data_IF_531779038177
#
_entry.id   IF_531779038177
#
_cell.length_a   1.000
_cell.length_b   1.000
_cell.length_c   1.000
_cell.angle_alpha   90.00
_cell.angle_beta   90.00
_cell.angle_gamma   90.00
#
_symmetry.space_group_name_H-M   'P 1'
#
loop_
_entity.id
_entity.type
_entity.pdbx_description
1 polymer ?
#
# COMPACT_ATOMS: atom_id res chain seq x y z
N UNK A 1 33.41 -34.13 -9.42
CA UNK A 1 32.25 -33.35 -9.61
C UNK A 1 32.06 -32.70 -8.04
N UNK A 2 33.04 -31.30 -8.27
CA UNK A 2 33.02 -29.91 -7.62
C UNK A 2 31.66 -28.84 -7.33
N UNK A 3 31.10 -29.16 -5.89
CA UNK A 3 30.42 -28.40 -5.68
C UNK A 3 30.87 -26.76 -5.90
N UNK A 4 30.00 -26.13 -6.28
CA UNK A 4 30.82 -24.51 -6.38
C UNK A 4 29.99 -24.04 -5.00
N UNK A 5 30.79 -23.62 -4.30
CA UNK A 5 30.06 -22.94 -2.66
C UNK A 5 29.76 -21.70 -3.76
N UNK A 6 28.44 -20.94 -3.01
CA UNK A 6 27.58 -19.78 -3.20
C UNK A 6 28.25 -19.05 -2.45
N UNK A 7 28.65 -17.56 -2.38
CA UNK A 7 29.18 -16.92 -1.14
C UNK A 7 27.51 -16.50 -0.58
N UNK A 8 27.27 -17.04 0.57
CA UNK A 8 25.95 -15.87 0.94
C UNK A 8 26.16 -14.34 1.37
N UNK A 9 25.54 -13.79 0.41
CA UNK A 9 25.45 -12.58 0.56
C UNK A 9 24.68 -12.04 1.85
N UNK A 10 24.70 -12.59 3.43
CA UNK A 10 24.23 -11.94 4.34
C UNK A 10 24.15 -10.34 4.61
N UNK A 11 23.11 -9.13 4.06
CA UNK A 11 23.33 -7.98 4.12
C UNK A 11 22.99 -8.10 5.72
N UNK A 12 23.89 -7.71 6.64
CA UNK A 12 23.74 -7.65 8.19
C UNK A 12 22.75 -6.12 7.71
N UNK A 13 21.63 -6.18 8.08
CA UNK A 13 20.89 -5.05 8.27
C UNK A 13 21.37 -4.51 9.64
N UNK A 14 22.19 -3.40 10.15
CA UNK A 14 22.71 -3.19 11.33
C UNK A 14 21.09 -2.33 11.66
N UNK A 15 20.91 -2.47 12.83
CA UNK A 15 19.65 -1.56 13.16
C UNK A 15 20.24 -0.24 13.91
N UNK A 16 19.87 0.49 13.30
CA UNK A 16 20.10 1.80 13.34
C UNK A 16 19.12 2.56 14.86
N UNK A 17 19.63 2.66 15.71
CA UNK A 17 18.74 2.45 16.56
C UNK A 17 18.86 4.44 16.32
N UNK A 18 17.98 4.48 16.20
CA UNK A 18 17.62 6.06 15.83
C UNK A 18 17.56 6.48 17.07
N UNK A 19 18.28 7.31 17.97
CA UNK A 19 18.08 7.49 19.29
C UNK A 19 17.48 9.21 19.00
N UNK A 20 16.22 9.01 18.81
CA UNK A 20 15.65 10.60 18.76
C UNK A 20 15.40 11.19 20.26
N UNK A 21 16.97 11.83 20.41
CA UNK A 21 17.14 12.71 21.52
C UNK A 21 15.91 13.70 21.66
N UNK A 22 15.24 14.07 22.59
CA UNK A 22 14.20 15.30 23.15
C UNK A 22 14.92 16.64 22.27
N UNK A 23 14.22 17.34 21.85
CA UNK A 23 15.02 18.77 21.61
C UNK A 23 15.40 19.60 22.99
N UNK A 24 16.50 19.53 22.99
CA UNK A 24 17.14 20.44 24.10
C UNK A 24 17.73 21.77 23.62
N UNK A 25 17.02 22.68 24.68
CA UNK A 25 17.46 24.03 24.34
C UNK A 25 16.78 24.83 23.36
N UNK A 26 16.25 25.77 24.67
CA UNK A 26 15.77 27.29 23.55
C UNK A 26 16.86 27.65 23.08
N UNK A 27 17.38 27.62 21.63
CA UNK A 27 17.77 28.37 20.38
C UNK A 27 16.39 29.00 19.58
N UNK A 28 16.56 30.12 19.45
CA UNK A 28 15.29 30.74 18.64
C UNK A 28 15.71 30.62 17.01
N UNK A 29 15.77 29.48 16.73
CA UNK A 29 16.19 29.14 15.14
C UNK A 29 14.74 28.83 14.95
N UNK A 30 13.49 29.31 15.28
CA UNK A 30 12.32 28.40 14.94
C UNK A 30 11.79 28.76 13.01
N UNK A 31 12.17 27.46 12.55
CA UNK A 31 11.94 27.52 11.09
C UNK A 31 11.19 27.44 11.19
N UNK A 32 9.89 27.72 10.20
CA UNK A 32 8.93 27.50 9.91
C UNK A 32 8.28 26.44 9.77
N UNK A 33 7.06 25.45 10.51
CA UNK A 33 6.83 24.49 10.01
C UNK A 33 6.24 24.19 8.72
N UNK A 34 6.63 23.26 8.21
CA UNK A 34 6.56 22.60 6.43
C UNK A 34 4.91 22.97 6.66
N UNK A 35 4.82 23.96 5.94
CA UNK A 35 3.09 23.77 5.42
C UNK A 35 3.07 22.41 4.84
N UNK A 36 1.55 21.99 4.56
CA UNK A 36 1.34 20.64 3.59
C UNK A 36 1.09 21.03 1.90
N UNK A 37 1.49 21.99 1.62
CA UNK A 37 1.67 21.84 0.33
C UNK A 37 2.96 21.90 -0.46
N UNK A 38 4.14 22.26 0.47
CA UNK A 38 5.01 22.32 0.47
C UNK A 38 6.10 20.85 0.34
N UNK A 39 4.91 20.14 1.70
CA UNK A 39 5.31 18.85 1.59
C UNK A 39 4.92 18.04 0.95
N UNK A 40 3.94 18.23 0.39
CA UNK A 40 3.26 17.49 -1.14
C UNK A 40 3.90 17.35 -2.38
N UNK A 41 4.41 18.75 -2.35
CA UNK A 41 5.69 18.95 -3.54
C UNK A 41 6.75 18.42 -3.74
N UNK A 42 7.41 17.98 -1.98
CA UNK A 42 8.38 16.98 -2.01
C UNK A 42 8.23 15.98 -2.40
N UNK A 43 7.35 14.99 -1.61
CA UNK A 43 7.39 14.46 -1.76
C UNK A 43 6.46 13.46 -3.04
N UNK A 44 5.90 14.05 -3.84
CA UNK A 44 6.00 14.01 -4.82
C UNK A 44 6.54 13.36 -6.07
N UNK A 45 7.99 13.74 -5.90
CA UNK A 45 9.73 13.50 -6.46
C UNK A 45 9.69 11.70 -6.38
N UNK A 46 8.85 11.55 -5.10
CA UNK A 46 9.09 9.89 -5.22
C UNK A 46 7.41 9.11 -5.63
N UNK A 47 8.50 8.47 -6.35
CA UNK A 47 7.39 7.13 -7.49
C UNK A 47 7.19 6.33 -6.61
N UNK A 48 5.34 5.97 -6.36
CA UNK A 48 5.44 4.56 -5.78
C UNK A 48 4.40 3.93 -6.98
N UNK A 49 4.29 2.81 -5.87
CA UNK A 49 3.03 1.69 -6.09
C UNK A 49 1.62 2.35 -6.18
N UNK A 50 1.09 1.51 -6.82
CA UNK A 50 -0.93 1.60 -6.87
C UNK A 50 -1.43 0.46 -6.62
N UNK A 51 -2.10 0.86 -4.76
CA UNK A 51 -2.36 -0.69 -4.62
C UNK A 51 -3.85 -0.32 -4.53
N UNK A 52 -4.94 -1.52 -4.73
CA UNK A 52 -6.63 -1.24 -4.39
C UNK A 52 -6.45 -2.28 -2.69
N UNK A 53 -7.13 -1.49 -1.82
CA UNK A 53 -7.09 -2.31 -0.55
C UNK A 53 -8.54 -2.58 -1.07
N UNK A 54 -8.97 -4.25 -0.41
CA UNK A 54 -10.82 -4.04 -0.70
C UNK A 54 -11.62 -5.12 -0.30
N UNK A 55 -12.89 -5.69 0.36
CA UNK A 55 -13.63 -6.19 0.87
C UNK A 55 -14.82 -6.08 0.99
N UNK A 56 -15.52 -7.42 0.36
CA UNK A 56 -16.72 -7.42 0.42
C UNK A 56 -17.45 -7.25 2.17
N UNK A 57 -18.13 -6.37 1.82
CA UNK A 57 -19.09 -6.28 3.00
C UNK A 57 -20.61 -6.40 3.38
N UNK A 58 -21.30 -6.14 4.44
CA UNK A 58 -22.73 -6.67 4.33
C UNK A 58 -23.70 -5.40 3.19
N UNK A 59 -22.60 -4.37 3.26
CA UNK A 59 -22.99 -3.43 2.08
C UNK A 59 -22.67 -3.06 0.69
N UNK A 60 -22.15 -3.94 0.53
CA UNK A 60 -21.58 -4.81 -0.90
C UNK A 60 -19.95 -4.65 -1.00
N UNK A 61 -19.06 -4.44 -1.93
CA UNK A 61 -18.19 -4.04 -2.48
C UNK A 61 -17.68 -2.97 -2.08
N UNK A 62 -16.04 -2.68 -0.95
CA UNK A 62 -16.03 -2.10 -0.57
C UNK A 62 -14.67 -1.41 -0.80
N UNK A 63 -13.74 -0.63 -0.60
CA UNK A 63 -12.09 -0.37 -0.98
C UNK A 63 -11.73 0.89 -1.22
N UNK A 64 -10.53 1.24 -1.60
CA UNK A 64 -10.25 2.15 -1.73
C UNK A 64 -8.64 2.31 -2.27
N UNK A 65 -8.45 3.14 -3.18
CA UNK A 65 -6.90 3.31 -3.86
C UNK A 65 -5.79 4.03 -3.04
N UNK A 66 -5.04 3.02 -2.55
CA UNK A 66 -3.69 3.90 -1.94
C UNK A 66 -2.28 3.91 -2.89
N UNK A 67 -1.51 4.49 -2.39
CA UNK A 67 -0.04 4.74 -2.57
C UNK A 67 0.76 4.80 -1.60
N UNK A 68 0.13 4.40 -0.40
CA UNK A 68 0.98 4.27 0.92
C UNK A 68 1.15 2.84 1.64
N UNK A 69 1.20 2.02 0.71
CA UNK A 69 1.51 0.34 0.88
C UNK A 69 2.89 0.02 1.13
N UNK A 70 3.28 -0.49 2.25
CA UNK A 70 4.90 -0.50 2.16
C UNK A 70 5.00 -2.59 2.63
N UNK A 71 5.98 -3.18 2.59
CA UNK A 71 6.43 -4.46 3.28
C UNK A 71 6.72 -3.49 4.77
N UNK A 72 6.80 -4.44 5.56
CA UNK A 72 6.95 -3.95 7.30
C UNK A 72 7.70 -4.66 7.95
N UNK A 73 7.49 -6.40 7.80
CA UNK A 73 8.13 -7.66 8.24
C UNK A 73 7.63 -8.83 7.17
N UNK A 74 8.86 -9.67 7.55
CA UNK A 74 8.60 -11.06 7.04
C UNK A 74 8.83 -11.98 8.21
N UNK A 75 8.94 -11.66 9.26
CA UNK A 75 8.54 -12.90 10.46
C UNK A 75 8.30 -12.39 11.47
N UNK A 76 7.03 -12.10 11.87
CA UNK A 76 5.62 -12.65 11.44
C UNK A 76 5.67 -11.96 9.71
N UNK A 77 5.13 -12.15 9.00
CA UNK A 77 4.78 -11.36 7.50
C UNK A 77 3.42 -10.22 7.82
N UNK A 78 4.00 -8.86 7.71
CA UNK A 78 3.41 -7.85 7.79
C UNK A 78 3.75 -6.66 6.79
N UNK A 79 2.12 -6.22 6.40
CA UNK A 79 2.74 -5.08 5.49
C UNK A 79 1.48 -3.71 6.15
N UNK A 80 1.88 -2.57 6.12
CA UNK A 80 1.30 -1.78 6.15
C UNK A 80 0.03 -0.67 5.01
N UNK A 81 -0.43 0.36 5.26
CA UNK A 81 -1.06 0.99 4.82
C UNK A 81 -1.37 2.60 5.48
N UNK A 82 -1.27 3.35 5.06
CA UNK A 82 -1.66 4.56 5.56
C UNK A 82 -3.06 5.23 4.99
N UNK A 83 -4.54 5.28 5.73
CA UNK A 83 -5.43 5.57 5.44
C UNK A 83 -6.29 6.50 6.21
N UNK A 84 -6.47 7.72 5.33
CA UNK A 84 -6.94 8.82 5.70
C UNK A 84 -7.93 9.36 6.43
N UNK A 85 -7.88 9.68 7.17
CA UNK A 85 -9.18 10.06 8.35
C UNK A 85 -10.38 10.45 7.52
N UNK A 86 -10.67 11.25 6.11
CA UNK A 86 -11.45 11.88 5.40
C UNK A 86 -11.78 10.53 4.32
N UNK A 87 -11.18 9.12 4.56
CA UNK A 87 -11.38 8.56 3.75
C UNK A 87 -13.12 7.56 4.24
N UNK A 88 -14.36 7.90 3.02
CA UNK A 88 -15.42 7.52 3.32
C UNK A 88 -15.52 5.74 3.41
N UNK A 89 -14.51 5.19 2.71
CA UNK A 89 -14.39 3.43 2.80
C UNK A 89 -14.36 3.16 3.77
N UNK A 90 -13.13 3.70 4.63
CA UNK A 90 -12.26 3.37 5.80
C UNK A 90 -12.68 2.82 6.88
N UNK A 91 -13.70 3.30 7.15
CA UNK A 91 -14.69 3.08 8.38
C UNK A 91 -15.32 1.40 8.50
N UNK A 92 -15.92 1.39 6.54
CA UNK A 92 -15.93 -0.75 6.52
C UNK A 92 -14.93 -1.27 6.36
N UNK A 93 -13.78 -0.82 5.78
CA UNK A 93 -12.92 -1.83 5.57
C UNK A 93 -12.32 -2.16 7.02
N UNK A 94 -12.29 -1.31 7.72
CA UNK A 94 -11.65 -1.40 9.12
C UNK A 94 -12.44 -2.42 10.02
N UNK A 95 -13.58 -3.01 9.45
CA UNK A 95 -14.40 -3.66 10.60
C UNK A 95 -14.58 -5.45 9.77
N UNK A 96 -13.63 -5.39 8.78
CA UNK A 96 -13.97 -6.59 7.86
C UNK A 96 -12.71 -7.21 8.43
N UNK A 97 -12.71 -8.47 8.73
CA UNK A 97 -12.09 -9.76 9.32
C UNK A 97 -10.75 -10.02 8.01
N UNK A 98 -11.14 -10.32 6.52
CA UNK A 98 -10.31 -10.18 5.78
C UNK A 98 -10.46 -8.64 4.82
N UNK A 99 -9.04 -8.67 4.23
CA UNK A 99 -9.34 -7.87 2.86
C UNK A 99 -8.30 -8.30 1.69
N UNK A 100 -9.04 -7.94 0.93
CA UNK A 100 -7.94 -8.03 -0.46
C UNK A 100 -6.96 -6.64 -0.63
N UNK A 101 -5.50 -7.24 -1.01
CA UNK A 101 -4.79 -6.26 -1.43
C UNK A 101 -4.64 -6.57 -3.12
N UNK A 102 -4.46 -5.61 -3.94
CA UNK A 102 -3.85 -5.93 -5.21
C UNK A 102 -3.08 -4.66 -5.74
N UNK A 103 -1.79 -5.17 -5.69
CA UNK A 103 -0.98 -4.22 -6.84
C UNK A 103 -1.69 -4.04 -8.23
N UNK A 104 -1.81 -3.10 -8.68
CA UNK A 104 -1.98 -2.59 -9.89
C UNK A 104 -0.92 -2.60 -10.96
N UNK A 105 -1.61 -3.90 -12.02
CA UNK A 105 -0.44 -4.11 -12.78
C UNK A 105 -0.94 -2.55 -14.00
N UNK A 106 0.14 -2.85 -14.66
CA UNK A 106 0.37 -1.57 -15.78
C UNK A 106 -1.49 -1.20 -16.60
N UNK A 107 -1.61 -2.42 -17.30
CA UNK A 107 -3.27 -2.29 -18.00
C UNK A 107 -4.22 -2.13 -17.53
N UNK A 108 -4.33 -2.58 -15.96
CA UNK A 108 -4.58 -1.41 -14.61
C UNK A 108 -5.38 -0.08 -14.89
N UNK A 109 -4.87 0.59 -16.03
CA UNK A 109 -4.58 2.16 -15.91
C UNK A 109 -6.49 2.82 -16.24
N UNK A 110 -7.14 1.96 -17.03
CA UNK A 110 -8.33 2.50 -17.09
C UNK A 110 -9.50 1.52 -15.63
N UNK A 111 -9.18 0.49 -15.66
CA UNK A 111 -9.58 0.13 -14.17
C UNK A 111 -9.81 1.24 -12.99
N UNK A 112 -8.44 1.62 -12.97
CA UNK A 112 -7.98 2.66 -11.63
C UNK A 112 -8.87 3.67 -11.81
N UNK A 113 -9.46 3.84 -13.07
CA UNK A 113 -10.02 5.31 -13.36
C UNK A 113 -11.64 5.52 -12.76
N UNK A 114 -12.34 3.71 -13.11
CA UNK A 114 -13.33 3.32 -12.51
C UNK A 114 -12.96 3.17 -11.01
N UNK A 115 -12.41 2.87 -10.23
CA UNK A 115 -12.21 2.94 -9.01
C UNK A 115 -11.98 4.18 -8.49
N UNK A 116 -11.45 5.46 -9.02
CA UNK A 116 -11.26 6.72 -8.48
C UNK A 116 -12.91 7.68 -8.38
N UNK A 117 -13.85 6.79 -8.78
CA UNK A 117 -15.13 7.33 -8.83
C UNK A 117 -16.05 7.45 -7.50
N UNK A 118 -17.10 8.15 -6.74
CA UNK A 118 -17.79 8.41 -5.88
C UNK A 118 -17.57 6.67 -5.05
N UNK A 119 -17.98 6.30 -4.12
CA UNK A 119 -17.62 5.13 -3.27
C UNK A 119 -19.18 4.46 -3.42
N UNK A 120 -20.33 4.72 -4.03
CA UNK A 120 -21.15 3.99 -4.26
C UNK A 120 -21.35 3.71 -5.80
N UNK A 121 -20.30 3.78 -6.68
CA UNK A 121 -20.04 3.79 -8.34
C UNK A 121 -19.27 2.80 -8.53
N UNK A 122 -17.87 3.33 -7.47
CA UNK A 122 -16.73 2.71 -7.22
C UNK A 122 -16.38 1.56 -7.91
N UNK A 123 -17.35 0.48 -7.79
CA UNK A 123 -17.09 -1.11 -8.26
C UNK A 123 -18.46 -1.45 -9.21
N UNK A 124 -18.51 0.19 -10.06
CA UNK A 124 -20.04 -0.68 -11.27
C UNK A 124 -18.94 -0.92 -12.65
N UNK A 125 -19.32 -2.41 -13.28
CA UNK A 125 -18.71 -2.45 -14.49
C UNK A 125 -17.03 -3.17 -14.16
N UNK A 126 -16.48 -2.94 -12.53
CA UNK A 126 -14.96 -3.50 -12.60
C UNK A 126 -15.14 -5.37 -12.53
N UNK A 127 -14.41 -6.12 -12.47
CA UNK A 127 -14.51 -7.29 -12.73
C UNK A 127 -13.79 -7.90 -11.68
N UNK A 128 -14.37 -8.46 -10.25
CA UNK A 128 -13.65 -8.58 -8.69
C UNK A 128 -13.58 -10.32 -8.81
N UNK A 129 -12.49 -10.70 -7.56
CA UNK A 129 -12.31 -11.91 -7.42
C UNK A 129 -12.72 -11.90 -6.00
N UNK A 130 -13.65 -12.71 -4.95
CA UNK A 130 -14.15 -12.64 -3.44
C UNK A 130 -13.23 -13.36 -3.19
N UNK A 131 -12.68 -14.18 -2.48
CA UNK A 131 -12.45 -15.33 -1.25
C UNK A 131 -13.73 -15.75 -0.62
N UNK A 132 -13.50 -16.83 0.30
CA UNK A 132 -14.42 -17.39 0.95
C UNK A 132 -14.10 -16.39 2.35
N UNK A 133 -13.41 -15.57 2.70
CA UNK A 133 -13.08 -14.78 3.66
C UNK A 133 -13.69 -13.07 3.51
N UNK A 134 -14.13 -13.18 2.08
CA UNK A 134 -14.50 -11.74 1.49
C UNK A 134 -13.42 -10.84 1.44
N UNK A 135 -12.35 -11.30 1.21
CA UNK A 135 -11.15 -10.20 0.56
C UNK A 135 -11.66 -10.17 -1.15
N UNK A 136 -11.61 -8.94 -1.23
CA UNK A 136 -11.74 -8.46 -2.65
C UNK A 136 -10.20 -7.96 -3.26
N UNK A 137 -9.85 -9.26 -4.29
CA UNK A 137 -8.93 -8.66 -5.07
C UNK A 137 -9.11 -8.58 -7.05
N UNK A 138 -8.55 -7.89 -7.60
CA UNK A 138 -8.82 -7.78 -9.11
C UNK A 138 -7.81 -8.87 -10.12
N UNK A 139 -8.80 -9.48 -11.15
CA UNK A 139 -7.81 -10.20 -11.87
C UNK A 139 -6.83 -9.79 -12.41
N UNK A 140 -5.56 -10.73 -13.60
CA UNK A 140 -4.57 -10.28 -13.65
C UNK A 140 -3.93 -9.07 -13.02
N UNK A 141 -3.72 -9.05 -11.79
CA UNK A 141 -2.71 -8.16 -11.07
C UNK A 141 -1.29 -8.47 -11.31
N UNK A 142 -0.56 -7.36 -10.75
CA UNK A 142 1.13 -7.82 -10.51
C UNK A 142 1.59 -8.78 -9.26
N UNK A 143 0.25 -8.35 -8.51
CA UNK A 143 0.29 -8.83 -7.01
C UNK A 143 -1.12 -9.58 -6.32
N UNK A 144 -0.86 -10.07 -5.79
CA UNK A 144 -2.57 -9.88 -4.60
C UNK A 144 -2.12 -10.69 -3.32
N UNK A 145 -2.68 -10.08 -2.32
CA UNK A 145 -2.34 -10.79 -0.88
C UNK A 145 -3.99 -10.35 -0.46
N UNK A 146 -3.95 -11.78 0.87
CA UNK A 146 -5.07 -11.40 1.61
C UNK A 146 -4.72 -11.63 2.84
N UNK A 147 -4.75 -10.39 3.24
CA UNK A 147 -4.83 -9.66 4.43
C UNK A 147 -5.74 -10.11 5.64
N UNK A 148 -5.42 -9.86 6.99
CA UNK A 148 -6.04 -9.54 8.14
C UNK A 148 -5.47 -8.55 9.37
N UNK A 149 -6.38 -7.50 9.48
CA UNK A 149 -5.91 -6.56 10.61
C UNK A 149 -5.38 -7.22 11.65
N UNK A 150 -3.87 -6.62 12.22
CA UNK A 150 -3.30 -6.86 12.98
C UNK A 150 -2.87 -5.97 13.99
N UNK A 151 -2.82 -4.38 13.61
CA UNK A 151 -2.40 -3.49 14.91
C UNK A 151 -2.96 -2.11 14.09
N UNK A 152 -3.46 -1.01 14.60
CA UNK A 152 -3.21 0.46 14.25
C UNK A 152 -2.63 1.11 15.36
N UNK A 153 -1.64 2.41 14.66
CA UNK A 153 -1.20 3.44 14.70
C UNK A 153 -1.78 4.82 14.41
N UNK A 154 -1.91 6.11 15.32
CA UNK A 154 -1.89 7.28 15.20
C UNK A 154 -0.58 7.85 13.62
N UNK A 155 -1.34 8.34 13.05
CA UNK A 155 -0.11 9.12 11.82
C UNK A 155 -0.81 10.13 11.47
N UNK A 156 -0.94 11.48 12.35
CA UNK A 156 -1.35 12.56 11.95
C UNK A 156 -2.70 12.57 11.40
N UNK A 157 -2.60 13.16 10.64
CA UNK A 157 -4.69 13.08 9.91
C UNK A 157 -4.87 11.46 9.05
N UNK A 158 -3.60 10.52 9.64
CA UNK A 158 -4.06 9.18 8.77
C UNK A 158 -3.87 8.02 10.12
N UNK A 159 -4.58 6.49 9.92
CA UNK A 159 -4.66 6.14 10.92
C UNK A 159 -2.80 5.02 9.89
N UNK A 160 -2.39 4.71 10.32
CA UNK A 160 -1.01 3.26 9.70
C UNK A 160 -1.68 2.17 10.47
N UNK A 161 -2.36 1.71 9.38
CA UNK A 161 -2.60 0.32 9.65
C UNK A 161 -1.81 -0.93 9.65
N UNK A 162 -1.81 -2.00 10.31
CA UNK A 162 -0.98 -2.59 9.93
C UNK A 162 -1.68 -4.30 9.79
N UNK A 163 -1.46 -4.75 9.26
CA UNK A 163 -2.13 -6.23 8.14
C UNK A 163 -0.88 -7.46 8.47
N UNK A 164 -1.73 -8.42 9.16
CA UNK A 164 -0.88 -9.73 8.55
C UNK A 164 -1.14 -10.38 7.31
N UNK A 165 -0.24 -11.03 6.79
CA UNK A 165 -0.34 -11.62 5.24
C UNK A 165 -0.31 -13.26 5.35
N UNK A 166 -1.62 -13.37 5.01
CA UNK A 166 -2.11 -14.58 4.96
C UNK A 166 -1.89 -15.32 3.55
N UNK A 167 -1.86 -14.65 2.62
CA UNK A 167 -1.43 -15.25 1.68
C UNK A 167 -1.30 -14.06 0.20
N UNK A 168 0.00 -14.71 -0.33
CA UNK A 168 0.72 -14.22 -1.14
C UNK A 168 0.65 -14.40 -2.81
N UNK A 169 0.44 -13.61 -4.05
CA UNK A 169 0.98 -14.26 -4.87
C UNK A 169 1.28 -13.22 -5.96
N UNK A 170 2.48 -13.28 -6.57
CA UNK A 170 2.60 -12.32 -7.79
C UNK A 170 2.79 -12.93 -9.24
N UNK A 171 2.37 -12.38 -10.41
CA UNK A 171 2.58 -12.47 -11.64
C UNK A 171 3.79 -11.87 -12.16
N UNK A 172 5.16 -12.95 -12.49
CA UNK A 172 5.87 -12.16 -13.06
C UNK A 172 5.94 -11.38 -14.92
N UNK A 173 4.69 -11.77 -15.10
CA UNK A 173 4.35 -11.41 -16.76
C UNK A 173 3.52 -10.16 -16.62
N UNK A 174 3.42 -9.68 -15.27
CA UNK A 174 2.66 -8.21 -15.31
C UNK A 174 3.62 -7.58 -14.90
N UNK A 175 3.81 -5.87 -15.54
CA UNK A 175 4.63 -4.65 -14.91
C UNK A 175 3.46 -4.11 -13.44
N UNK A 176 4.06 -3.24 -12.62
CA UNK A 176 3.12 -2.74 -11.51
C UNK A 176 2.90 -1.52 -12.55
N UNK A 177 1.71 -1.21 -11.98
CA UNK A 177 1.23 0.49 -12.06
C UNK A 177 2.45 1.26 -11.69
N UNK A 178 2.94 2.17 -11.75
CA UNK A 178 3.55 3.11 -10.97
C UNK A 178 3.09 4.96 -11.07
N UNK A 179 2.92 5.13 -10.07
CA UNK A 179 2.11 6.92 -10.03
C UNK A 179 3.40 7.62 -9.88
N UNK A 180 3.64 8.31 -10.74
CA UNK A 180 4.59 10.03 -10.22
C UNK A 180 4.32 10.97 -10.63
N UNK A 181 3.29 11.63 -9.18
CA UNK A 181 2.83 13.05 -9.50
C UNK A 181 3.44 13.88 -10.86
N UNK A 182 2.16 14.15 -11.42
CA UNK A 182 1.01 13.53 -11.51
C UNK A 182 0.26 12.61 -12.63
N UNK A 183 1.47 11.59 -13.08
CA UNK A 183 1.30 10.86 -13.79
C UNK A 183 1.33 9.20 -13.06
N UNK A 184 0.51 8.33 -13.98
CA UNK A 184 0.73 7.17 -14.09
C UNK A 184 1.79 6.54 -14.82
N UNK A 185 2.65 5.69 -14.97
CA UNK A 185 3.48 5.60 -15.77
C UNK A 185 3.37 3.86 -15.46
N UNK A 186 4.20 2.90 -17.00
CA UNK A 186 4.56 1.53 -16.84
C UNK A 186 5.94 1.82 -16.60
N UNK A 187 6.84 0.41 -15.76
CA UNK A 187 7.95 0.27 -15.84
C UNK A 187 8.25 -0.37 -17.31
N UNK A 188 8.98 0.35 -18.15
CA UNK A 188 9.20 -0.60 -19.16
C UNK A 188 9.64 -2.01 -19.48
N UNK A 189 9.40 -2.68 -20.28
CA UNK A 189 9.96 -4.06 -19.70
C UNK A 189 11.13 -4.16 -20.08
N UNK A 190 11.74 -5.08 -19.24
CA UNK A 190 13.12 -5.37 -18.95
C UNK A 190 13.47 -6.19 -20.03
N UNK A 191 14.22 -5.71 -21.08
CA UNK A 191 15.14 -6.33 -22.16
C UNK A 191 15.97 -6.76 -21.21
#
# INVERSE_FOLDING_TARGET
>A
MKRRDHPDNQISLTTLDVHVAPPDGAGSDVTPPVDGAALRHAVAAFPTGVVLLAAQTSEGPTGVLLNSFTSLSLDPPLVLAALAHTSTSWPRLREAPRLGLTVLADHHAETRALLSRPAAQRFDGVDLHVDDGGALTLPDAAATLTLAPHAEHPGGDHTIAVYRVLTATRELERGPLVFHSPHYRSLGAHS
#
